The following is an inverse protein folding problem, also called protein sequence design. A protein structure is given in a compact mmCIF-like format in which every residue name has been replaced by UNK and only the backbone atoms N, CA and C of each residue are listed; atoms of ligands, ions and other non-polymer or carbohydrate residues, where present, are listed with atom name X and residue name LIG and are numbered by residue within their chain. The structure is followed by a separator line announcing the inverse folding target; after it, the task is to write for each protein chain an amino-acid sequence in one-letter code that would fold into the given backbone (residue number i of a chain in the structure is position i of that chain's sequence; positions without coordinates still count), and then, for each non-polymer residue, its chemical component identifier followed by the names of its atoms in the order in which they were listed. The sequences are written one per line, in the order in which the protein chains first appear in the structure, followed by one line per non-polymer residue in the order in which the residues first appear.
data_IF_011809396210
#
_entry.id   IF_011809396210
#
_cell.length_a   1.000
_cell.length_b   1.000
_cell.length_c   1.000
_cell.angle_alpha   90.00
_cell.angle_beta   90.00
_cell.angle_gamma   90.00
#
_symmetry.space_group_name_H-M   'P 1'
#
loop_
_entity.id
_entity.type
_entity.pdbx_description
1 polymer ?
#
# COMPACT_ATOMS: atom_id res chain seq x y z
N UNK A 1 47.36 -30.85 22.79
CA UNK A 1 47.39 -29.48 22.08
C UNK A 1 47.20 -29.72 20.54
N UNK A 2 45.69 -29.66 20.71
CA UNK A 2 44.95 -29.96 19.23
C UNK A 2 43.89 -28.71 18.90
N UNK A 3 44.25 -27.71 18.41
CA UNK A 3 43.11 -26.77 18.18
C UNK A 3 41.61 -27.12 17.20
N UNK A 4 40.86 -27.45 17.79
CA UNK A 4 39.75 -27.52 16.58
C UNK A 4 39.41 -26.65 16.40
N UNK A 5 39.29 -26.15 14.67
CA UNK A 5 38.42 -25.39 13.84
C UNK A 5 37.19 -24.61 14.24
N UNK A 6 36.97 -24.09 15.08
CA UNK A 6 35.66 -23.68 15.29
C UNK A 6 35.38 -22.77 14.11
N UNK A 7 34.81 -23.49 12.71
CA UNK A 7 34.04 -22.29 12.00
C UNK A 7 32.36 -21.88 12.20
N UNK A 8 32.66 -20.50 13.14
CA UNK A 8 31.46 -19.88 13.54
C UNK A 8 31.20 -19.34 12.20
N UNK A 9 29.79 -19.88 11.41
CA UNK A 9 29.43 -19.03 10.27
C UNK A 9 29.17 -18.25 11.12
N UNK A 10 29.86 -16.72 10.14
CA UNK A 10 29.40 -15.35 10.64
C UNK A 10 27.46 -15.25 10.37
N UNK A 11 27.06 -15.14 11.02
CA UNK A 11 25.49 -14.74 11.59
C UNK A 11 25.41 -13.73 10.67
N UNK A 12 25.18 -13.54 8.89
CA UNK A 12 24.79 -12.14 8.56
C UNK A 12 23.62 -11.78 9.54
N UNK A 13 23.61 -11.26 10.97
CA UNK A 13 22.63 -10.94 11.98
C UNK A 13 22.24 -9.55 11.77
N UNK A 14 23.02 -8.93 10.71
CA UNK A 14 22.73 -7.58 10.76
C UNK A 14 22.38 -7.18 8.82
N UNK A 15 20.85 -7.75 8.91
CA UNK A 15 20.08 -7.36 7.66
C UNK A 15 20.08 -6.18 7.76
N UNK A 16 20.23 -5.23 7.57
CA UNK A 16 19.79 -3.88 7.53
C UNK A 16 17.98 -3.68 7.79
N UNK A 17 17.40 -3.64 8.57
CA UNK A 17 16.26 -3.68 8.81
C UNK A 17 15.70 -2.93 8.36
N UNK A 18 15.75 -1.84 7.25
CA UNK A 18 15.13 -1.22 6.44
C UNK A 18 14.56 -1.78 5.23
N UNK A 19 14.17 -2.41 5.15
CA UNK A 19 12.65 -2.77 3.63
C UNK A 19 13.53 -1.91 2.76
N UNK A 20 14.19 -1.42 1.68
CA UNK A 20 14.13 -0.74 1.18
C UNK A 20 12.87 -0.62 0.11
N UNK A 21 12.08 0.45 0.67
CA UNK A 21 10.89 1.07 -0.24
C UNK A 21 10.76 0.01 -1.68
N UNK A 22 11.66 0.60 -2.31
CA UNK A 22 11.79 0.25 -3.59
C UNK A 22 11.75 -0.89 -4.24
N UNK A 23 12.35 -2.39 -3.32
CA UNK A 23 12.43 -3.43 -3.25
C UNK A 23 10.36 -4.33 -3.70
N UNK A 24 9.80 -3.43 -2.75
CA UNK A 24 8.60 -3.60 -2.70
C UNK A 24 7.47 -3.04 -4.11
N UNK A 25 7.82 -1.98 -4.27
CA UNK A 25 7.03 -1.37 -5.35
C UNK A 25 7.72 -2.26 -6.98
N UNK A 26 9.07 -2.99 -6.89
CA UNK A 26 9.14 -3.69 -8.31
C UNK A 26 8.50 -5.08 -8.38
N UNK A 27 8.07 -5.24 -7.04
CA UNK A 27 7.05 -6.57 -6.83
C UNK A 27 5.81 -6.47 -7.98
N UNK A 28 5.72 -5.27 -7.63
CA UNK A 28 4.36 -4.73 -9.03
C UNK A 28 4.68 -5.18 -9.97
N UNK A 29 5.98 -4.33 -10.68
CA UNK A 29 6.25 -4.14 -11.77
C UNK A 29 6.59 -5.84 -12.46
N UNK A 30 7.20 -6.75 -11.42
CA UNK A 30 7.49 -8.40 -11.56
C UNK A 30 6.05 -8.62 -12.14
N UNK A 31 4.93 -8.46 -11.23
CA UNK A 31 3.78 -8.93 -11.45
C UNK A 31 2.81 -8.41 -12.87
N UNK A 32 3.31 -6.90 -13.01
CA UNK A 32 2.92 -6.87 -14.23
C UNK A 32 3.18 -7.32 -15.72
N UNK A 33 4.94 -7.70 -15.24
CA UNK A 33 5.70 -8.06 -16.66
C UNK A 33 5.49 -9.62 -16.76
N UNK A 34 5.33 -10.43 -15.51
CA UNK A 34 4.78 -11.76 -15.85
C UNK A 34 3.05 -12.47 -15.46
N UNK A 35 2.60 -11.70 -15.28
CA UNK A 35 1.07 -11.41 -15.27
C UNK A 35 1.09 -12.73 -14.57
N UNK A 36 0.17 -13.81 -15.17
CA UNK A 36 -0.28 -14.82 -14.26
C UNK A 36 0.75 -15.93 -13.68
N UNK A 37 1.89 -15.54 -13.94
CA UNK A 37 2.93 -16.69 -13.40
C UNK A 37 3.37 -15.81 -12.30
N UNK A 38 3.09 -14.95 -11.82
CA UNK A 38 3.00 -13.97 -10.40
C UNK A 38 2.54 -15.13 -9.20
N UNK A 39 1.47 -16.16 -9.79
CA UNK A 39 1.02 -17.07 -8.83
C UNK A 39 1.64 -17.76 -7.97
N UNK A 40 2.77 -17.95 -8.24
CA UNK A 40 4.09 -18.68 -7.87
C UNK A 40 4.85 -18.25 -6.63
N UNK A 41 4.89 -16.53 -6.59
CA UNK A 41 5.41 -15.81 -5.36
C UNK A 41 4.12 -15.66 -4.86
N UNK A 42 2.78 -15.18 -5.28
CA UNK A 42 1.98 -14.23 -4.83
C UNK A 42 1.72 -14.38 -3.16
N UNK A 43 1.99 -15.34 -2.07
CA UNK A 43 1.86 -16.05 -1.08
C UNK A 43 3.30 -15.15 -0.02
N UNK A 44 4.25 -15.46 -0.61
CA UNK A 44 5.62 -14.70 -0.51
C UNK A 44 5.68 -13.59 -0.58
N UNK A 45 4.93 -12.86 -1.25
CA UNK A 45 5.27 -11.37 -1.55
C UNK A 45 3.92 -10.60 -0.71
N UNK A 46 2.77 -11.20 -0.42
CA UNK A 46 1.64 -10.38 0.09
C UNK A 46 2.02 -10.29 1.01
N UNK A 47 2.59 -11.68 1.81
CA UNK A 47 2.66 -12.26 3.58
C UNK A 47 4.20 -10.87 3.98
N UNK A 48 4.92 -10.78 2.81
CA UNK A 48 5.88 -9.28 3.18
C UNK A 48 5.57 -8.29 2.90
N UNK A 49 4.77 -7.54 1.97
CA UNK A 49 3.63 -6.37 1.97
C UNK A 49 3.22 -6.08 2.98
N UNK A 50 2.31 -7.14 4.03
CA UNK A 50 1.71 -6.93 5.27
C UNK A 50 2.54 -6.42 6.34
N UNK A 51 3.67 -7.38 6.41
CA UNK A 51 4.39 -6.91 7.60
C UNK A 51 5.00 -5.87 7.39
N UNK A 52 5.00 -5.18 6.16
CA UNK A 52 5.62 -4.08 5.33
C UNK A 52 4.37 -2.60 6.16
N UNK A 53 3.30 -3.08 5.95
CA UNK A 53 2.42 -1.96 6.44
C UNK A 53 1.90 -1.82 7.70
N UNK A 54 1.98 -3.33 8.54
CA UNK A 54 2.35 -3.37 9.77
C UNK A 54 3.16 -2.23 10.28
N UNK A 55 4.08 -2.69 9.73
CA UNK A 55 5.58 -1.48 10.50
C UNK A 55 4.90 -0.07 10.31
N UNK A 56 4.25 -0.06 8.73
CA UNK A 56 3.96 1.51 8.52
C UNK A 56 2.73 2.03 9.74
N UNK A 57 1.86 1.13 10.06
CA UNK A 57 1.23 1.33 10.79
C UNK A 57 1.26 1.33 12.63
N UNK A 58 2.53 0.94 13.16
CA UNK A 58 2.99 1.15 14.30
C UNK A 58 3.65 2.24 14.20
N UNK A 59 4.54 2.75 13.59
CA UNK A 59 5.15 4.21 13.89
C UNK A 59 4.37 5.27 13.62
N UNK A 60 3.04 5.13 13.02
CA UNK A 60 1.81 6.05 12.94
C UNK A 60 1.30 6.38 14.52
N UNK A 61 1.54 5.17 14.83
CA UNK A 61 0.56 5.40 16.31
C UNK A 61 1.52 5.84 17.41
N UNK A 62 2.72 5.33 17.13
CA UNK A 62 3.81 6.25 17.87
C UNK A 62 4.00 8.14 18.00
N UNK A 63 3.60 8.26 16.55
CA UNK A 63 3.62 9.74 16.28
C UNK A 63 2.58 10.08 17.11
N UNK A 64 1.16 10.01 17.17
CA UNK A 64 0.06 9.87 17.77
C UNK A 64 0.32 9.88 19.09
N UNK A 65 0.44 9.62 19.76
CA UNK A 65 0.79 9.36 21.09
C UNK A 65 1.94 10.79 21.48
N UNK A 66 3.17 10.78 20.26
CA UNK A 66 4.34 11.80 20.79
C UNK A 66 3.57 13.35 20.49
N UNK A 67 2.50 13.56 19.97
CA UNK A 67 2.13 14.89 19.28
C UNK A 67 1.88 15.77 20.95
N UNK A 68 1.67 15.50 21.72
CA UNK A 68 1.22 16.11 23.02
C UNK A 68 2.73 15.99 23.57
N UNK A 69 3.51 15.67 23.61
CA UNK A 69 5.03 16.40 23.90
C UNK A 69 5.80 17.70 23.00
N UNK A 70 5.07 18.32 22.42
CA UNK A 70 5.41 19.22 21.52
C UNK A 70 6.44 20.21 22.33
N UNK A 71 6.60 20.29 23.54
CA UNK A 71 7.40 20.69 24.47
C UNK A 71 9.02 20.57 24.24
N UNK A 72 9.29 18.59 24.01
CA UNK A 72 10.20 18.51 24.07
C UNK A 72 11.08 18.64 22.42
N UNK A 73 10.47 18.32 21.77
CA UNK A 73 9.91 18.37 20.26
C UNK A 73 11.44 18.99 19.59
N UNK A 74 11.93 19.86 20.02
CA UNK A 74 12.82 20.82 19.45
C UNK A 74 14.64 20.26 19.40
N UNK A 75 15.12 19.34 19.76
CA UNK A 75 15.96 18.22 19.28
C UNK A 75 15.99 16.98 18.89
N UNK A 76 14.75 16.26 18.54
CA UNK A 76 14.43 15.34 17.84
C UNK A 76 13.67 15.54 16.36
N UNK A 77 13.69 16.82 16.02
CA UNK A 77 13.02 16.82 14.70
C UNK A 77 13.59 16.37 13.14
N UNK A 78 15.18 16.06 13.42
CA UNK A 78 15.65 15.30 12.70
C UNK A 78 15.60 13.83 12.57
N UNK A 79 15.79 13.13 13.39
CA UNK A 79 15.40 11.58 13.17
C UNK A 79 13.53 11.45 13.50
N UNK A 80 12.90 12.06 13.83
CA UNK A 80 11.40 11.90 13.40
C UNK A 80 11.39 12.24 11.79
N UNK A 81 11.89 12.96 11.94
CA UNK A 81 11.31 13.68 9.93
C UNK A 81 12.06 12.54 9.01
N UNK A 82 12.89 11.91 9.28
CA UNK A 82 13.37 10.76 8.59
C UNK A 82 12.67 9.61 8.52
N UNK A 83 12.44 9.23 9.47
CA UNK A 83 11.03 7.65 10.01
C UNK A 83 9.07 8.46 9.11
N UNK A 84 9.16 9.77 9.15
CA UNK A 84 7.86 9.93 8.91
C UNK A 84 7.97 9.80 7.14
N UNK A 85 8.99 10.35 6.65
CA UNK A 85 9.72 9.89 5.25
C UNK A 85 9.32 8.67 4.74
N UNK A 86 10.04 7.77 5.75
CA UNK A 86 10.59 6.50 5.46
C UNK A 86 8.77 5.83 5.11
N UNK A 87 7.92 6.24 6.22
CA UNK A 87 6.55 5.82 6.47
C UNK A 87 6.04 5.88 5.01
N UNK A 88 5.74 7.04 5.11
CA UNK A 88 5.41 7.53 3.66
C UNK A 88 5.21 6.84 2.27
N UNK A 89 7.04 6.67 2.14
CA UNK A 89 7.54 5.89 1.23
C UNK A 89 7.26 4.26 1.37
N UNK A 90 7.29 3.63 2.55
CA UNK A 90 6.58 2.57 2.38
C UNK A 90 5.15 2.26 1.95
N UNK A 91 4.49 3.04 2.37
CA UNK A 91 2.68 3.05 2.27
C UNK A 91 2.98 3.02 0.51
N UNK A 92 3.49 4.70 0.07
CA UNK A 92 3.48 4.41 -1.32
C UNK A 92 4.35 3.15 -2.32
N UNK A 93 5.25 2.63 -1.59
CA UNK A 93 6.02 1.41 -2.51
C UNK A 93 4.59 -0.09 -2.12
N UNK A 94 3.85 -0.17 -0.88
CA UNK A 94 3.09 -1.03 -0.80
C UNK A 94 2.11 -0.64 -2.09
N UNK A 95 1.55 0.57 -2.07
CA UNK A 95 0.53 0.49 -2.98
C UNK A 95 0.95 0.08 -4.30
N UNK A 96 1.53 0.65 -5.10
CA UNK A 96 2.62 0.50 -6.27
C UNK A 96 2.79 -1.15 -6.28
N UNK A 97 3.11 -1.49 -5.08
CA UNK A 97 2.89 -3.37 -5.15
C UNK A 97 1.76 -3.80 -5.78
N UNK A 98 0.74 -3.70 -5.14
CA UNK A 98 -0.83 -3.95 -4.99
C UNK A 98 -1.43 -3.30 -5.99
N UNK A 99 -1.08 -2.34 -7.09
CA UNK A 99 -1.37 -2.27 -8.05
C UNK A 99 -1.27 -2.62 -8.95
N UNK A 100 0.17 -3.08 -8.97
CA UNK A 100 1.02 -3.66 -10.28
C UNK A 100 0.41 -5.30 -10.05
N UNK A 101 0.28 -5.98 -8.92
CA UNK A 101 -0.17 -7.19 -8.47
C UNK A 101 -1.70 -7.31 -9.01
N UNK A 102 -2.32 -6.56 -8.97
CA UNK A 102 -3.74 -6.51 -9.12
C UNK A 102 -4.41 -6.88 -10.51
N UNK A 103 -3.14 -5.55 -11.23
CA UNK A 103 -3.16 -4.92 -13.00
C UNK A 103 -2.87 -6.55 -13.60
N UNK A 104 -1.79 -6.98 -12.56
CA UNK A 104 -0.96 -8.26 -13.52
C UNK A 104 -1.52 -9.52 -13.44
N UNK A 105 -2.17 -9.49 -12.37
CA UNK A 105 -2.90 -10.57 -12.05
C UNK A 105 -4.71 -11.52 -12.84
N UNK A 106 -5.17 -9.83 -12.55
CA UNK A 106 -6.44 -9.98 -13.38
C UNK A 106 -7.25 -10.68 -14.33
N UNK A 107 -6.46 -11.79 -15.02
CA UNK A 107 -6.61 -11.96 -16.64
C UNK A 107 -7.90 -13.61 -16.23
N UNK A 108 -7.81 -13.96 -15.09
CA UNK A 108 -8.58 -15.25 -15.03
C UNK A 108 -8.99 -15.29 -13.56
N UNK A 109 -10.29 -16.34 -13.20
CA UNK A 109 -11.05 -16.47 -12.35
C UNK A 109 -9.95 -17.01 -11.30
N UNK A 110 -9.54 -17.84 -11.26
CA UNK A 110 -8.45 -18.43 -10.42
C UNK A 110 -7.43 -17.26 -9.48
N UNK A 111 -7.13 -16.37 -10.66
CA UNK A 111 -6.24 -15.26 -9.80
C UNK A 111 -6.89 -14.39 -9.18
N UNK A 112 -8.38 -13.88 -10.17
CA UNK A 112 -9.24 -12.90 -8.97
C UNK A 112 -9.66 -13.48 -7.72
N UNK A 113 -9.80 -14.69 -7.69
CA UNK A 113 -9.87 -15.50 -5.78
C UNK A 113 -8.52 -15.33 -5.23
N UNK A 114 -7.03 -15.52 -5.44
CA UNK A 114 -6.56 -15.43 -5.08
C UNK A 114 -6.29 -13.78 -4.44
N UNK A 115 -6.80 -12.94 -5.12
CA UNK A 115 -6.68 -11.60 -4.97
C UNK A 115 -7.85 -11.17 -4.07
N UNK A 116 -9.08 -11.85 -4.29
CA UNK A 116 -10.25 -11.30 -3.60
C UNK A 116 -9.61 -11.67 -1.86
N UNK A 117 -9.19 -12.70 -1.75
CA UNK A 117 -8.67 -13.16 -0.26
C UNK A 117 -7.62 -11.73 0.47
N UNK A 118 -6.93 -11.16 -0.28
CA UNK A 118 -5.93 -9.66 -0.51
C UNK A 118 -6.78 -8.73 0.09
N UNK A 119 -7.82 -8.55 -0.62
CA UNK A 119 -8.53 -7.47 -1.16
C UNK A 119 -8.83 -6.49 0.37
N UNK A 120 -9.07 -7.40 1.84
CA UNK A 120 -9.65 -6.78 2.67
C UNK A 120 -8.40 -5.72 3.66
N UNK A 121 -6.88 -6.71 3.35
CA UNK A 121 -6.11 -5.56 3.80
C UNK A 121 -5.14 -4.94 2.42
N UNK A 122 -5.71 -5.06 1.07
CA UNK A 122 -5.44 -3.67 0.34
C UNK A 122 -6.35 -2.55 0.68
N UNK A 123 -7.69 -2.38 1.02
CA UNK A 123 -8.54 -1.32 1.71
C UNK A 123 -8.11 -1.24 3.04
N UNK A 124 -7.70 -1.90 4.16
CA UNK A 124 -7.18 -1.27 5.30
C UNK A 124 -6.12 -0.34 5.36
N UNK A 125 -5.27 -0.67 4.23
CA UNK A 125 -3.96 0.63 3.65
C UNK A 125 -4.67 1.84 3.19
N UNK A 126 -5.76 1.47 2.40
CA UNK A 126 -6.62 2.80 1.57
C UNK A 126 -7.08 3.57 2.78
N UNK A 127 -7.66 2.55 3.38
CA UNK A 127 -8.43 3.63 5.16
C UNK A 127 -7.21 4.00 5.65
N UNK A 128 -5.94 3.44 5.81
CA UNK A 128 -5.16 4.20 6.73
C UNK A 128 -4.76 5.50 6.05
N UNK A 129 -4.45 5.12 4.65
CA UNK A 129 -3.89 6.34 4.18
C UNK A 129 -5.24 7.37 4.18
N UNK A 130 -6.06 7.02 3.83
CA UNK A 130 -7.58 8.17 3.71
C UNK A 130 -7.51 8.54 5.45
N UNK A 131 -7.21 8.52 5.97
CA UNK A 131 -7.51 8.49 7.27
C UNK A 131 -6.16 9.58 8.52
N UNK A 132 -4.98 9.69 7.43
CA UNK A 132 -3.78 10.26 7.99
C UNK A 132 -4.12 11.79 7.44
N UNK A 133 -3.45 12.33 8.72
CA UNK A 133 -3.21 13.71 9.02
C UNK A 133 -2.51 14.53 7.92
N UNK A 134 -2.05 14.26 7.27
CA UNK A 134 -0.48 14.44 6.15
C UNK A 134 -0.59 13.64 5.08
N UNK A 135 -1.27 13.69 4.10
CA UNK A 135 -0.67 12.60 3.14
C UNK A 135 -0.48 13.58 1.80
N UNK A 136 0.52 13.35 0.86
CA UNK A 136 1.10 13.65 -0.44
C UNK A 136 0.09 13.44 -1.11
N UNK A 137 -0.21 14.45 -2.13
CA UNK A 137 -1.02 13.86 -3.51
C UNK A 137 -0.69 12.93 -4.33
N UNK A 138 0.26 13.22 -4.39
CA UNK A 138 1.21 11.34 -4.86
C UNK A 138 0.37 10.04 -4.71
N UNK A 139 0.47 10.03 -3.21
CA UNK A 139 -0.27 8.95 -2.80
C UNK A 139 -1.21 8.81 -2.84
N UNK A 140 -2.11 10.03 -2.55
CA UNK A 140 -3.81 10.14 -3.14
C UNK A 140 -4.11 9.77 -4.19
N UNK A 141 -3.10 10.06 -4.96
CA UNK A 141 -3.07 9.65 -6.71
C UNK A 141 -2.95 7.79 -6.43
N UNK A 142 -2.23 7.94 -6.29
CA UNK A 142 -1.79 6.22 -6.20
C UNK A 142 -2.79 5.30 -5.61
N UNK A 143 -3.45 5.85 -4.35
CA UNK A 143 -4.20 4.80 -3.57
C UNK A 143 -5.70 5.49 -4.23
N UNK A 144 -6.05 6.02 -4.89
CA UNK A 144 -7.50 6.10 -6.01
C UNK A 144 -7.26 5.24 -6.99
N UNK A 145 -5.93 5.08 -7.71
CA UNK A 145 -5.14 4.53 -8.59
C UNK A 145 -5.96 2.52 -8.41
N UNK A 146 -5.33 2.04 -7.26
CA UNK A 146 -5.54 1.02 -6.64
C UNK A 146 -7.18 0.83 -6.35
N UNK A 147 -7.78 1.81 -5.90
CA UNK A 147 -9.30 1.59 -5.03
C UNK A 147 -10.07 1.55 -6.75
N UNK A 148 -9.80 2.13 -8.15
CA UNK A 148 -10.50 2.10 -9.30
C UNK A 148 -10.33 0.60 -9.77
N UNK A 149 -8.67 -0.23 -9.84
CA UNK A 149 -8.30 -1.35 -10.16
C UNK A 149 -9.09 -2.60 -9.67
N UNK A 150 -9.29 -2.02 -8.08
CA UNK A 150 -9.82 -3.53 -7.36
C UNK A 150 -11.87 -3.37 -7.95
N UNK A 151 -12.03 -2.47 -7.97
CA UNK A 151 -13.62 -1.92 -8.41
C UNK A 151 -13.89 -2.31 -10.27
N UNK A 152 -12.71 -2.45 -11.17
CA UNK A 152 -12.99 -3.19 -12.03
C UNK A 152 -12.64 -4.13 -12.38
N UNK A 153 -12.02 -4.66 -11.36
CA UNK A 153 -11.30 -6.27 -11.23
C UNK A 153 -12.62 -7.37 -10.78
N UNK A 154 -13.53 -6.72 -9.32
CA UNK A 154 -14.12 -7.42 -8.70
C UNK A 154 -15.75 -6.96 -8.78
N UNK A 155 -15.87 -5.68 -9.65
CA UNK A 155 -16.83 -5.08 -10.04
C UNK A 155 -18.05 -4.88 -8.90
N UNK A 156 -19.53 -5.69 -9.03
CA UNK A 156 -20.39 -5.32 -7.74
C UNK A 156 -20.05 -6.09 -6.57
N UNK A 157 -19.07 -7.15 -6.43
CA UNK A 157 -19.12 -7.91 -5.36
C UNK A 157 -18.00 -6.93 -4.56
N UNK A 158 -17.46 -6.32 -4.77
CA UNK A 158 -16.48 -4.90 -3.98
C UNK A 158 -17.72 -3.77 -3.36
N UNK A 159 -18.52 -3.33 -4.01
CA UNK A 159 -18.80 -1.95 -3.58
C UNK A 159 -19.18 -2.00 -2.33
N UNK A 160 -19.37 -3.61 -1.32
CA UNK A 160 -19.85 -3.26 0.16
C UNK A 160 -18.51 -2.89 0.84
N UNK A 161 -17.52 -2.84 0.54
CA UNK A 161 -16.37 -2.80 0.77
C UNK A 161 -15.82 -0.90 0.75
N UNK A 162 -15.85 -0.97 -0.69
CA UNK A 162 -15.02 0.75 -1.21
C UNK A 162 -16.63 1.82 -1.21
N UNK A 163 -17.87 1.07 -0.77
CA UNK A 163 -18.80 2.43 -0.32
C UNK A 163 -18.69 2.77 1.14
N UNK A 164 -17.92 3.69 1.21
CA UNK A 164 -17.44 4.16 2.55
C UNK A 164 -17.25 5.31 2.75
N UNK A 165 -17.31 6.09 3.94
CA UNK A 165 -17.11 7.66 4.19
C UNK A 165 -15.34 7.65 3.99
N UNK A 166 -13.97 6.62 4.32
CA UNK A 166 -13.00 7.10 4.27
C UNK A 166 -12.23 7.32 2.87
N UNK A 167 -13.13 6.02 2.10
CA UNK A 167 -12.52 5.86 0.49
C UNK A 167 -13.45 7.21 0.41
N UNK A 168 -14.15 7.44 -0.02
CA UNK A 168 -15.24 8.49 -0.48
C UNK A 168 -14.48 10.16 0.00
N UNK A 169 -13.80 9.94 0.87
CA UNK A 169 -12.94 11.59 1.42
C UNK A 169 -11.84 11.37 0.52
N UNK A 170 -11.00 10.27 0.29
CA UNK A 170 -10.01 9.92 0.03
C UNK A 170 -9.95 10.67 -1.83
N UNK A 171 -11.15 10.06 -2.20
CA UNK A 171 -11.38 9.97 -3.77
C UNK A 171 -11.99 11.78 -3.76
N UNK A 172 -12.74 12.30 -3.03
CA UNK A 172 -12.79 14.05 -3.07
C UNK A 172 -11.57 14.61 -2.76
N UNK A 173 -10.92 14.43 -1.95
CA UNK A 173 -9.56 15.27 -1.87
C UNK A 173 -8.74 15.07 -3.82
N UNK A 174 -8.29 13.91 -3.84
CA UNK A 174 -7.99 13.85 -5.08
C UNK A 174 -8.39 14.35 -6.84
N UNK A 175 -10.05 14.53 -6.73
CA UNK A 175 -10.61 15.20 -7.36
C UNK A 175 -10.54 16.61 -7.34
N UNK A 176 -10.20 17.09 -5.85
CA UNK A 176 -9.46 18.62 -6.16
C UNK A 176 -8.13 18.63 -5.97
N UNK A 177 -7.26 17.79 -6.24
CA UNK A 177 -5.64 18.14 -6.89
C UNK A 177 -5.63 19.24 -8.15
N UNK A 178 -4.23 19.56 -7.71
CA UNK A 178 -3.77 20.22 -8.88
C UNK A 178 -3.10 19.66 -9.83
N UNK A 179 -2.40 18.46 -8.98
CA UNK A 179 -1.69 17.30 -10.19
C UNK A 179 -2.75 16.59 -10.80
N UNK A 180 -2.27 16.66 -12.31
CA UNK A 180 -2.88 16.18 -13.16
C UNK A 180 -3.23 14.60 -13.30
N UNK A 181 -2.50 14.05 -12.66
CA UNK A 181 -2.42 12.37 -12.27
C UNK A 181 -3.12 12.22 -11.38
N UNK A 182 -2.86 12.75 -10.15
CA UNK A 182 -3.90 12.38 -8.98
C UNK A 182 -5.45 12.99 -9.58
N UNK A 183 -5.88 14.36 -9.90
CA UNK A 183 -6.99 14.41 -10.46
C UNK A 183 -7.57 13.16 -11.08
N UNK A 184 -6.68 12.88 -12.07
CA UNK A 184 -7.53 12.12 -13.21
C UNK A 184 -7.75 10.74 -12.61
N UNK A 185 -7.31 9.86 -11.74
CA UNK A 185 -7.27 8.72 -11.14
C UNK A 185 -8.40 8.79 -10.05
N UNK A 186 -8.23 9.93 -9.23
CA UNK A 186 -9.50 9.56 -8.58
C UNK A 186 -10.84 9.97 -9.48
N UNK A 187 -11.05 10.77 -10.19
CA UNK A 187 -12.25 11.36 -11.24
C UNK A 187 -12.39 9.64 -11.66
N UNK A 188 -11.57 8.77 -12.32
CA UNK A 188 -11.85 7.48 -13.00
C UNK A 188 -12.07 6.61 -11.54
N UNK A 189 -11.67 6.73 -11.07
CA UNK A 189 -12.40 5.73 -9.81
C UNK A 189 -13.69 6.31 -9.11
N UNK A 190 -14.07 7.33 -8.83
CA UNK A 190 -15.25 7.88 -8.96
C UNK A 190 -16.28 7.33 -10.00
N UNK A 191 -15.74 6.97 -10.92
CA UNK A 191 -16.43 6.86 -12.10
C UNK A 191 -16.82 5.48 -12.14
N UNK A 192 -15.68 4.57 -11.84
CA UNK A 192 -15.99 3.02 -11.64
C UNK A 192 -17.26 2.84 -10.87
N UNK A 193 -17.08 3.56 -9.14
CA UNK A 193 -17.91 3.24 -8.01
C UNK A 193 -19.68 3.72 -8.76
N UNK A 194 -19.36 4.48 -9.35
CA UNK A 194 -20.49 5.19 -9.95
C UNK A 194 -21.75 4.24 -11.19
N UNK A 195 -20.47 4.34 -11.90
CA UNK A 195 -21.39 2.80 -12.68
C UNK A 195 -22.04 1.33 -12.21
N UNK A 196 -21.41 0.87 -11.12
CA UNK A 196 -21.95 0.11 -10.95
C UNK A 196 -22.75 0.18 -9.84
N UNK A 197 -23.21 1.46 -9.07
CA UNK A 197 -24.63 1.70 -8.26
C UNK A 197 -25.76 2.08 -9.62
N UNK A 198 -25.68 2.43 -10.70
CA UNK A 198 -26.69 2.45 -11.06
C UNK A 198 -27.34 1.28 -11.74
N UNK A 199 -28.60 0.89 -11.72
CA UNK A 199 -29.72 -0.08 -11.90
C UNK A 199 -28.84 -0.47 -13.55
N UNK A 200 -28.82 -1.62 -13.55
CA UNK A 200 -28.79 -2.24 -14.98
C UNK A 200 -29.86 -1.73 -15.75
N UNK A 201 -29.69 -1.11 -16.72
CA UNK A 201 -30.82 -0.52 -17.90
C UNK A 201 -31.29 -1.72 -18.64
#
# INVERSE_FOLDING_TARGET
MSSGYHWGAGQSEKVDATVKPAVLSCFGDVALAIGPSFSRYYEYVTNFLLMAVSTAKVEDRRRKETVEALLIALMFIKEDYDKVEYVEQLRESCIEAYTGIVQGMRTSQNELALLASQTPHMLDLVELIATSDSIEDSLVGAASGLVGDLVTSFGVAILPSVDNQHIAALLTRGRRSKTAKTKSLAMWATKEIRKLKAPAS
#
